data_IF_961253104380
#
_entry.id   IF_961253104380
#
_cell.length_a   1.000
_cell.length_b   1.000
_cell.length_c   1.000
_cell.angle_alpha   90.00
_cell.angle_beta   90.00
_cell.angle_gamma   90.00
#
_symmetry.space_group_name_H-M   'P 1'
#
loop_
_entity.id
_entity.type
_entity.pdbx_description
1 polymer ?
2 polymer ?
3 polymer ?
#
loop_
_entity_poly.entity_id
_entity_poly.type
_entity_poly.pdbx_seq_one_letter_code
_entity_poly.pdbx_strand_id
2 'polydeoxyribonucleotide' '(DA)(DT)(DG)(DT)(DG)(DG)(DT)(DC)(DC)(DC)(DG)(DT)(DG)(DT)' ?
3 'polydeoxyribonucleotide' '(DT)(DA)(DC)(DA)(DC)(DG)(DG)(DG)(DA)(DC)(DC)(DA)(DC)(DA)' ?
#
# COMPACT_ATOMS: atom_id res chain seq x y z
N UNK A 52 16.69 29.32 5.29
CA UNK A 52 17.51 28.15 5.00
C UNK A 52 16.96 26.93 5.70
N UNK A 53 17.51 25.77 5.37
CA UNK A 53 17.20 24.45 5.92
C UNK A 53 15.99 23.80 5.26
N UNK A 54 15.25 24.49 4.39
CA UNK A 54 14.03 23.90 3.84
C UNK A 54 14.30 22.87 2.75
N UNK A 55 15.55 22.66 2.35
CA UNK A 55 15.92 21.63 1.38
C UNK A 55 16.58 20.46 2.10
N UNK A 56 16.54 19.29 1.46
CA UNK A 56 17.27 18.12 1.91
C UNK A 56 18.04 17.55 0.73
N UNK A 57 19.12 16.84 1.03
CA UNK A 57 20.00 16.32 0.00
C UNK A 57 19.55 14.92 -0.42
N UNK A 58 19.03 14.83 -1.63
CA UNK A 58 18.53 13.60 -2.22
C UNK A 58 19.45 13.13 -3.34
N UNK A 59 19.20 11.93 -3.85
CA UNK A 59 20.04 11.36 -4.90
C UNK A 59 19.98 12.14 -6.20
N UNK A 60 19.04 13.06 -6.33
CA UNK A 60 18.87 13.87 -7.53
C UNK A 60 19.22 15.33 -7.28
N UNK A 61 19.78 15.65 -6.12
CA UNK A 61 20.12 17.01 -5.79
C UNK A 61 19.27 17.54 -4.64
N UNK A 62 19.39 18.83 -4.40
CA UNK A 62 18.61 19.36 -3.31
C UNK A 62 17.15 19.50 -3.64
N UNK A 63 16.28 19.06 -2.74
CA UNK A 63 14.84 19.13 -2.96
C UNK A 63 14.11 19.69 -1.77
N UNK A 64 13.00 20.37 -2.00
CA UNK A 64 12.30 21.02 -0.93
C UNK A 64 11.49 20.12 -0.08
N UNK A 65 11.25 20.58 1.13
CA UNK A 65 10.49 19.78 2.06
C UNK A 65 8.99 20.01 1.96
N UNK A 66 8.56 21.07 1.29
CA UNK A 66 7.14 21.33 1.06
C UNK A 66 6.82 20.85 -0.35
N UNK A 67 5.88 19.90 -0.47
CA UNK A 67 5.50 19.32 -1.76
C UNK A 67 3.99 19.34 -1.87
N UNK A 68 3.51 19.60 -3.09
CA UNK A 68 2.09 19.81 -3.34
C UNK A 68 1.48 18.56 -3.94
N UNK A 69 0.57 17.94 -3.18
CA UNK A 69 -0.15 16.73 -3.60
C UNK A 69 -1.28 17.05 -4.54
N UNK A 70 -1.45 16.19 -5.54
CA UNK A 70 -2.59 16.32 -6.44
C UNK A 70 -3.91 16.10 -5.69
N UNK A 71 -4.97 16.78 -6.18
CA UNK A 71 -6.28 16.66 -5.53
C UNK A 71 -6.63 15.22 -5.29
N UNK A 72 -6.49 14.38 -6.32
CA UNK A 72 -6.71 12.95 -6.13
C UNK A 72 -5.88 12.40 -4.98
N UNK A 73 -4.61 12.78 -4.91
CA UNK A 73 -3.74 12.20 -3.88
C UNK A 73 -4.06 12.80 -2.51
N UNK A 74 -4.27 14.11 -2.48
CA UNK A 74 -4.51 14.83 -1.23
C UNK A 74 -5.77 14.32 -0.53
N UNK A 75 -6.85 14.11 -1.28
CA UNK A 75 -8.09 13.57 -0.72
C UNK A 75 -7.82 12.28 0.04
N UNK A 76 -7.03 11.40 -0.57
CA UNK A 76 -6.72 10.14 0.08
C UNK A 76 -5.70 10.33 1.18
N UNK A 77 -4.66 11.14 0.95
CA UNK A 77 -3.60 11.21 1.95
C UNK A 77 -4.11 11.88 3.23
N UNK A 78 -4.89 12.95 3.10
CA UNK A 78 -5.45 13.60 4.27
C UNK A 78 -6.38 12.65 5.04
N UNK A 79 -7.09 11.76 4.32
CA UNK A 79 -7.92 10.77 5.00
C UNK A 79 -7.07 9.92 5.94
N UNK A 80 -5.93 9.42 5.46
CA UNK A 80 -5.06 8.65 6.34
C UNK A 80 -4.63 9.49 7.54
N UNK A 81 -4.11 10.68 7.29
CA UNK A 81 -3.67 11.53 8.38
C UNK A 81 -4.81 11.76 9.37
N UNK A 82 -6.00 12.08 8.86
CA UNK A 82 -7.15 12.34 9.74
C UNK A 82 -7.56 11.08 10.49
N UNK A 83 -7.71 9.96 9.77
CA UNK A 83 -7.96 8.69 10.43
C UNK A 83 -6.93 8.40 11.50
N UNK A 84 -5.65 8.57 11.17
CA UNK A 84 -4.63 8.36 12.20
C UNK A 84 -4.72 9.38 13.33
N UNK A 85 -5.51 10.44 13.17
CA UNK A 85 -5.50 11.52 14.13
C UNK A 85 -4.13 12.08 14.48
N UNK A 86 -3.35 12.44 13.46
CA UNK A 86 -2.06 13.09 13.65
C UNK A 86 -2.22 14.60 13.41
N UNK A 87 -1.45 15.40 14.14
CA UNK A 87 -1.65 16.84 14.05
C UNK A 87 -1.00 17.42 12.79
N UNK A 88 0.20 16.96 12.44
CA UNK A 88 0.99 17.43 11.31
C UNK A 88 1.07 16.34 10.24
N UNK A 89 0.93 16.69 8.96
CA UNK A 89 0.89 15.63 7.92
C UNK A 89 2.21 14.91 7.72
N UNK A 90 3.35 15.53 8.02
CA UNK A 90 4.61 14.80 7.89
C UNK A 90 4.55 13.47 8.62
N UNK A 91 3.94 13.46 9.80
CA UNK A 91 3.92 12.22 10.58
C UNK A 91 3.10 11.14 9.88
N UNK A 92 2.08 11.52 9.11
CA UNK A 92 1.35 10.53 8.31
C UNK A 92 2.26 9.89 7.28
N UNK A 93 3.23 10.65 6.77
CA UNK A 93 4.18 10.11 5.80
C UNK A 93 5.14 9.16 6.48
N UNK A 94 5.55 9.44 7.67
CA UNK A 94 6.44 8.53 8.30
C UNK A 94 5.74 7.23 8.42
N UNK A 95 4.48 7.25 8.73
CA UNK A 95 3.70 6.04 8.87
C UNK A 95 3.56 5.34 7.58
N UNK A 96 2.96 6.01 6.63
CA UNK A 96 2.74 5.40 5.36
C UNK A 96 4.01 4.74 4.91
N UNK A 97 5.14 5.33 5.20
CA UNK A 97 6.38 4.78 4.71
C UNK A 97 6.65 3.52 5.46
N UNK A 98 6.64 3.61 6.76
CA UNK A 98 6.90 2.46 7.57
C UNK A 98 5.91 1.37 7.37
N UNK A 99 4.73 1.67 6.87
CA UNK A 99 3.74 0.63 6.72
C UNK A 99 3.87 0.08 5.35
N UNK A 100 5.02 0.31 4.74
CA UNK A 100 5.24 -0.14 3.40
C UNK A 100 6.69 -0.43 3.14
N UNK A 101 7.39 -0.93 4.15
CA UNK A 101 8.77 -1.28 3.95
C UNK A 101 8.81 -2.47 3.07
N UNK A 102 7.96 -3.45 3.36
CA UNK A 102 8.00 -4.69 2.62
C UNK A 102 8.26 -4.42 1.18
N UNK A 103 7.54 -3.49 0.61
CA UNK A 103 7.66 -3.26 -0.80
C UNK A 103 8.80 -2.36 -1.13
N UNK A 104 9.11 -1.48 -0.23
CA UNK A 104 10.13 -0.54 -0.51
C UNK A 104 11.36 -1.34 -0.63
N UNK A 105 11.44 -2.41 0.14
CA UNK A 105 12.64 -3.21 0.16
C UNK A 105 12.93 -3.85 -1.17
N UNK A 106 11.92 -4.21 -1.93
CA UNK A 106 12.12 -4.71 -3.26
C UNK A 106 12.52 -3.52 -4.07
N UNK A 107 13.08 -3.73 -5.24
CA UNK A 107 13.60 -2.61 -6.00
C UNK A 107 14.26 -1.61 -5.09
N UNK B 34 -16.71 27.19 -3.38
CA UNK B 34 -17.40 26.55 -4.51
C UNK B 34 -17.07 25.06 -4.68
N UNK B 35 -18.04 24.13 -4.37
CA UNK B 35 -17.75 22.69 -4.26
C UNK B 35 -17.94 22.02 -5.61
N UNK B 36 -17.18 20.93 -5.81
CA UNK B 36 -17.10 20.22 -7.09
C UNK B 36 -16.74 18.76 -6.81
N UNK B 37 -17.56 17.83 -7.32
CA UNK B 37 -17.36 16.42 -7.01
C UNK B 37 -16.26 15.80 -7.86
N UNK B 38 -15.46 14.91 -7.24
CA UNK B 38 -14.34 14.22 -7.88
C UNK B 38 -14.27 12.78 -7.37
N UNK B 39 -13.61 11.92 -8.15
CA UNK B 39 -13.41 10.53 -7.77
C UNK B 39 -12.82 10.42 -6.37
N UNK B 40 -13.61 9.88 -5.44
CA UNK B 40 -13.12 9.58 -4.11
C UNK B 40 -13.29 10.69 -3.10
N UNK B 41 -13.93 11.79 -3.46
CA UNK B 41 -14.05 12.91 -2.54
C UNK B 41 -14.58 14.15 -3.22
N UNK B 42 -14.13 15.30 -2.74
CA UNK B 42 -14.63 16.56 -3.27
C UNK B 42 -13.52 17.60 -3.28
N UNK B 43 -13.77 18.65 -4.05
CA UNK B 43 -12.82 19.72 -4.33
C UNK B 43 -13.53 21.05 -4.16
N UNK B 44 -12.79 22.07 -3.72
CA UNK B 44 -13.31 23.42 -3.65
C UNK B 44 -12.56 24.29 -4.65
N UNK B 45 -13.33 24.98 -5.50
CA UNK B 45 -12.76 25.94 -6.43
C UNK B 45 -12.07 27.06 -5.66
N UNK B 46 -11.05 27.62 -6.27
CA UNK B 46 -10.31 28.69 -5.62
C UNK B 46 -11.11 29.99 -5.71
N UNK B 47 -11.03 30.81 -4.65
CA UNK B 47 -11.85 32.01 -4.53
C UNK B 47 -11.15 33.25 -5.10
N UNK B 48 -9.88 33.49 -4.73
CA UNK B 48 -9.18 34.69 -5.15
C UNK B 48 -8.59 34.58 -6.55
N UNK B 49 -8.33 35.75 -7.15
CA UNK B 49 -7.75 35.81 -8.50
C UNK B 49 -6.22 35.67 -8.48
N UNK B 50 -5.57 35.91 -7.34
CA UNK B 50 -4.11 35.82 -7.30
C UNK B 50 -3.65 34.37 -7.39
N UNK B 51 -4.39 33.44 -6.79
CA UNK B 51 -4.05 32.02 -6.93
C UNK B 51 -5.28 31.24 -7.34
N UNK B 52 -5.11 30.34 -8.32
CA UNK B 52 -6.19 29.50 -8.83
C UNK B 52 -5.94 28.03 -8.47
N UNK B 53 -5.41 27.77 -7.28
CA UNK B 53 -5.22 26.41 -6.81
C UNK B 53 -6.45 25.93 -6.06
N UNK B 54 -6.95 24.76 -6.47
CA UNK B 54 -8.04 24.09 -5.79
C UNK B 54 -7.57 23.55 -4.44
N UNK B 55 -8.49 23.53 -3.46
CA UNK B 55 -8.32 22.77 -2.23
C UNK B 55 -9.22 21.55 -2.28
N UNK B 56 -8.92 20.55 -1.43
CA UNK B 56 -9.74 19.35 -1.34
C UNK B 56 -10.55 19.40 -0.05
N UNK B 57 -11.79 18.89 -0.11
CA UNK B 57 -12.63 18.86 1.08
C UNK B 57 -12.35 17.60 1.85
N UNK B 58 -12.11 17.78 3.15
CA UNK B 58 -11.81 16.70 4.03
C UNK B 58 -12.62 16.72 5.30
N UNK B 59 -12.24 15.91 6.26
CA UNK B 59 -12.96 15.78 7.50
C UNK B 59 -12.81 16.93 8.42
N UNK B 60 -11.98 17.87 8.07
CA UNK B 60 -11.78 18.99 8.91
C UNK B 60 -11.96 20.20 8.06
N UNK B 61 -12.63 20.03 6.94
CA UNK B 61 -12.99 21.17 6.13
C UNK B 61 -12.13 21.28 4.90
N UNK B 62 -12.27 22.39 4.17
CA UNK B 62 -11.32 22.67 3.09
C UNK B 62 -9.90 22.57 3.61
N UNK B 63 -8.99 22.10 2.75
CA UNK B 63 -7.58 22.02 3.07
C UNK B 63 -6.74 22.31 1.84
N UNK B 64 -5.68 23.08 2.05
CA UNK B 64 -4.69 23.33 1.00
C UNK B 64 -4.03 22.00 0.66
N UNK B 65 -3.48 21.92 -0.55
CA UNK B 65 -2.98 20.65 -1.04
C UNK B 65 -1.49 20.49 -0.83
N UNK B 66 -0.80 21.51 -0.33
CA UNK B 66 0.61 21.30 -0.03
C UNK B 66 0.77 20.76 1.39
N UNK B 67 1.96 20.24 1.67
CA UNK B 67 2.27 19.61 2.94
C UNK B 67 3.77 19.69 3.14
N UNK B 68 4.19 20.03 4.33
CA UNK B 68 5.58 20.12 4.60
C UNK B 68 5.94 18.94 5.30
N UNK B 69 7.11 18.44 4.98
CA UNK B 69 7.60 17.29 5.63
C UNK B 69 8.82 17.64 6.37
N UNK B 70 9.01 17.02 7.51
CA UNK B 70 10.23 17.20 8.28
C UNK B 70 11.42 16.69 7.47
N UNK B 71 12.62 17.08 7.92
CA UNK B 71 13.83 16.71 7.21
C UNK B 71 14.03 15.20 7.18
N UNK B 72 14.04 14.55 8.35
CA UNK B 72 14.19 13.08 8.34
C UNK B 72 13.20 12.45 7.38
N UNK B 73 11.91 12.78 7.52
CA UNK B 73 10.88 12.23 6.65
C UNK B 73 11.14 12.58 5.19
N UNK B 74 11.49 13.83 4.91
CA UNK B 74 11.72 14.24 3.55
C UNK B 74 12.87 13.46 2.93
N UNK B 75 13.86 13.05 3.73
CA UNK B 75 14.98 12.32 3.17
C UNK B 75 14.56 10.91 2.81
N UNK B 76 13.83 10.25 3.72
CA UNK B 76 13.38 8.89 3.40
C UNK B 76 12.28 8.92 2.36
N UNK B 77 11.38 9.91 2.41
CA UNK B 77 10.39 10.01 1.36
C UNK B 77 11.04 10.18 -0.01
N UNK B 78 11.96 11.08 -0.14
CA UNK B 78 12.51 11.34 -1.47
C UNK B 78 13.36 10.18 -1.94
N UNK B 79 13.69 9.26 -1.05
CA UNK B 79 14.39 8.07 -1.45
C UNK B 79 13.43 7.25 -2.21
N UNK B 80 12.45 6.70 -1.54
CA UNK B 80 11.46 5.90 -2.19
C UNK B 80 11.06 6.48 -3.51
N UNK B 81 10.91 7.77 -3.58
CA UNK B 81 10.44 8.36 -4.80
C UNK B 81 11.37 8.06 -5.87
N UNK B 82 12.64 8.11 -5.56
CA UNK B 82 13.63 7.94 -6.59
C UNK B 82 13.81 6.49 -6.86
N UNK B 83 13.77 5.67 -5.85
CA UNK B 83 13.81 4.24 -6.13
C UNK B 83 12.68 3.79 -7.06
N UNK B 84 11.57 4.52 -7.09
CA UNK B 84 10.55 4.27 -8.11
C UNK B 84 10.82 5.07 -9.38
N UNK B 85 11.83 5.93 -9.37
CA UNK B 85 12.06 6.79 -10.50
C UNK B 85 10.86 7.62 -10.91
N UNK B 86 10.05 8.06 -9.95
CA UNK B 86 8.94 8.95 -10.22
C UNK B 86 9.41 10.39 -10.23
N UNK B 87 8.96 11.15 -11.23
CA UNK B 87 9.35 12.56 -11.34
C UNK B 87 8.80 13.37 -10.18
N UNK B 88 7.43 13.18 -9.86
CA UNK B 88 6.58 14.02 -9.01
C UNK B 88 6.36 13.34 -7.68
N UNK B 89 6.55 14.06 -6.56
CA UNK B 89 6.37 13.40 -5.25
C UNK B 89 4.98 12.85 -5.04
N UNK B 90 3.95 13.52 -5.59
CA UNK B 90 2.59 13.07 -5.36
C UNK B 90 2.39 11.64 -5.86
N UNK B 91 3.10 11.25 -6.94
CA UNK B 91 2.99 9.89 -7.44
C UNK B 91 3.64 8.87 -6.51
N UNK B 92 4.56 9.29 -5.66
CA UNK B 92 5.09 8.36 -4.68
C UNK B 92 4.20 8.28 -3.45
N UNK B 93 3.45 9.33 -3.15
CA UNK B 93 2.46 9.23 -2.08
C UNK B 93 1.31 8.33 -2.51
N UNK B 94 0.91 8.41 -3.79
CA UNK B 94 -0.07 7.45 -4.30
C UNK B 94 0.42 6.01 -4.16
N UNK B 95 1.64 5.74 -4.62
CA UNK B 95 2.21 4.41 -4.45
C UNK B 95 2.17 3.98 -2.99
N UNK B 96 2.65 4.85 -2.09
CA UNK B 96 2.74 4.48 -0.67
C UNK B 96 1.36 4.12 -0.13
N UNK B 97 0.33 4.85 -0.56
CA UNK B 97 -1.03 4.61 -0.09
C UNK B 97 -1.54 3.29 -0.64
N UNK B 98 -1.43 3.12 -1.98
CA UNK B 98 -1.83 1.84 -2.56
C UNK B 98 -1.06 0.68 -1.94
N UNK B 99 0.05 0.96 -1.26
CA UNK B 99 0.89 -0.06 -0.66
C UNK B 99 0.65 -0.20 0.83
N UNK B 100 -0.08 0.72 1.42
CA UNK B 100 -0.46 0.56 2.82
C UNK B 100 -1.92 0.39 2.94
N UNK B 101 -2.58 0.05 1.84
CA UNK B 101 -4.02 -0.09 1.82
C UNK B 101 -4.57 -0.94 2.92
N UNK B 102 -3.87 -2.01 3.16
CA UNK B 102 -4.28 -2.93 4.15
C UNK B 102 -4.35 -2.14 5.46
N UNK B 103 -3.25 -1.64 5.99
CA UNK B 103 -3.21 -0.81 7.15
C UNK B 103 -4.26 0.23 7.18
N UNK B 104 -4.24 1.07 6.18
CA UNK B 104 -5.17 2.16 6.16
C UNK B 104 -6.48 1.62 6.56
N UNK B 105 -6.97 0.64 5.85
CA UNK B 105 -8.30 0.15 6.12
C UNK B 105 -8.28 -0.70 7.37
N UNK B 106 -8.21 -0.07 8.53
CA UNK B 106 -8.20 -0.76 9.80
C UNK B 106 -8.02 0.28 10.86
N UNK E 52 -11.34 -2.42 -5.99
CA UNK E 52 -10.40 -3.10 -6.87
C UNK E 52 -9.19 -2.20 -7.12
N UNK E 53 -8.16 -2.76 -7.76
CA UNK E 53 -7.07 -1.98 -8.34
C UNK E 53 -6.96 -2.35 -9.82
N UNK E 54 -7.97 -1.98 -10.59
CA UNK E 54 -7.93 -2.24 -12.02
C UNK E 54 -7.51 -1.05 -12.85
N UNK E 55 -7.45 0.15 -12.25
CA UNK E 55 -7.14 1.38 -12.97
C UNK E 55 -6.03 2.14 -12.26
N UNK E 56 -5.39 3.07 -12.99
CA UNK E 56 -4.34 3.95 -12.48
C UNK E 56 -4.63 5.37 -12.92
N UNK E 57 -4.14 6.34 -12.14
CA UNK E 57 -4.39 7.76 -12.39
C UNK E 57 -3.24 8.34 -13.21
N UNK E 58 -3.57 8.93 -14.36
CA UNK E 58 -2.57 9.37 -15.32
C UNK E 58 -2.90 10.79 -15.79
N UNK E 59 -1.94 11.39 -16.50
CA UNK E 59 -2.08 12.76 -16.99
C UNK E 59 -3.31 12.97 -17.86
N UNK E 60 -3.91 11.89 -18.36
CA UNK E 60 -5.16 11.97 -19.09
C UNK E 60 -6.32 11.30 -18.35
N UNK E 61 -6.14 10.94 -17.08
CA UNK E 61 -7.24 10.49 -16.27
C UNK E 61 -7.05 9.12 -15.63
N UNK E 62 -8.16 8.43 -15.41
CA UNK E 62 -8.10 7.02 -14.98
C UNK E 62 -7.88 6.12 -16.19
N UNK E 63 -6.93 5.19 -16.06
CA UNK E 63 -6.59 4.30 -17.17
C UNK E 63 -6.39 2.86 -16.75
N UNK E 64 -6.72 1.92 -17.61
CA UNK E 64 -6.69 0.51 -17.24
C UNK E 64 -5.36 -0.17 -17.33
N UNK E 65 -5.14 -1.06 -16.41
CA UNK E 65 -3.89 -1.83 -16.41
C UNK E 65 -3.95 -3.07 -17.28
N UNK E 66 -4.91 -3.18 -18.18
CA UNK E 66 -4.94 -4.29 -19.11
C UNK E 66 -5.10 -3.70 -20.51
N UNK E 67 -4.16 -4.03 -21.39
CA UNK E 67 -3.92 -3.38 -22.67
C UNK E 67 -3.90 -4.44 -23.76
N UNK E 68 -4.44 -4.11 -24.92
CA UNK E 68 -4.38 -5.04 -26.05
C UNK E 68 -3.46 -4.46 -27.12
N UNK E 69 -2.44 -5.23 -27.48
CA UNK E 69 -1.49 -4.79 -28.49
C UNK E 69 -1.85 -5.38 -29.83
N UNK E 70 -1.56 -4.62 -30.89
CA UNK E 70 -1.78 -5.09 -32.25
C UNK E 70 -1.01 -6.37 -32.48
N UNK E 71 -1.51 -7.18 -33.43
CA UNK E 71 -0.84 -8.44 -33.78
C UNK E 71 0.65 -8.23 -33.97
N UNK E 72 1.02 -7.19 -34.72
CA UNK E 72 2.43 -6.91 -34.97
C UNK E 72 3.15 -6.56 -33.68
N UNK E 73 2.64 -5.58 -32.94
CA UNK E 73 3.28 -5.19 -31.69
C UNK E 73 3.49 -6.39 -30.78
N UNK E 74 2.49 -7.27 -30.71
CA UNK E 74 2.54 -8.40 -29.80
C UNK E 74 3.60 -9.42 -30.22
N UNK E 75 3.70 -9.74 -31.51
CA UNK E 75 4.73 -10.71 -31.94
C UNK E 75 6.11 -10.25 -31.46
N UNK E 76 6.36 -8.94 -31.53
CA UNK E 76 7.65 -8.43 -31.12
C UNK E 76 7.75 -8.37 -29.61
N UNK E 77 6.75 -7.78 -28.94
CA UNK E 77 6.82 -7.67 -27.48
C UNK E 77 6.91 -9.04 -26.82
N UNK E 78 6.07 -9.98 -27.27
CA UNK E 78 6.01 -11.29 -26.64
C UNK E 78 7.30 -12.06 -26.86
N UNK E 79 7.98 -11.80 -27.99
CA UNK E 79 9.30 -12.38 -28.21
C UNK E 79 10.28 -11.89 -27.16
N UNK E 80 10.33 -10.57 -26.94
CA UNK E 80 11.22 -10.00 -25.94
C UNK E 80 10.98 -10.64 -24.58
N UNK E 81 9.71 -10.71 -24.15
CA UNK E 81 9.41 -11.36 -22.88
C UNK E 81 10.03 -12.76 -22.82
N UNK E 82 9.88 -13.51 -23.90
CA UNK E 82 10.34 -14.89 -23.89
C UNK E 82 11.86 -14.98 -23.82
N UNK E 83 12.57 -14.13 -24.58
CA UNK E 83 14.03 -14.15 -24.51
C UNK E 83 14.52 -13.81 -23.11
N UNK E 84 13.88 -12.84 -22.46
CA UNK E 84 14.17 -12.58 -21.05
C UNK E 84 13.66 -13.67 -20.13
N UNK E 85 12.80 -14.56 -20.62
CA UNK E 85 12.33 -15.63 -19.78
C UNK E 85 11.37 -15.25 -18.66
N UNK E 86 10.84 -14.02 -18.66
CA UNK E 86 9.91 -13.62 -17.61
C UNK E 86 8.55 -14.32 -17.74
N UNK E 87 7.91 -14.58 -16.60
CA UNK E 87 6.61 -15.25 -16.60
C UNK E 87 5.47 -14.30 -16.95
N UNK E 88 5.38 -13.16 -16.25
CA UNK E 88 4.29 -12.22 -16.48
C UNK E 88 4.77 -11.01 -17.29
N UNK E 89 3.98 -10.58 -18.28
CA UNK E 89 4.49 -9.59 -19.26
C UNK E 89 4.84 -8.26 -18.65
N UNK E 90 4.36 -7.95 -17.46
CA UNK E 90 4.68 -6.68 -16.84
C UNK E 90 6.19 -6.51 -16.69
N UNK E 91 6.88 -7.53 -16.15
CA UNK E 91 8.32 -7.44 -15.95
C UNK E 91 9.07 -7.16 -17.26
N UNK E 92 8.48 -7.52 -18.41
CA UNK E 92 9.13 -7.20 -19.68
C UNK E 92 8.88 -5.76 -20.05
N UNK E 93 7.68 -5.25 -19.74
CA UNK E 93 7.38 -3.84 -19.94
C UNK E 93 8.24 -2.99 -19.04
N UNK E 94 8.52 -3.50 -17.83
CA UNK E 94 9.55 -2.89 -16.98
C UNK E 94 10.88 -2.84 -17.71
N UNK E 95 11.34 -3.99 -18.19
CA UNK E 95 12.67 -4.09 -18.78
C UNK E 95 12.83 -3.10 -19.92
N UNK E 96 11.82 -2.96 -20.78
CA UNK E 96 11.95 -2.05 -21.91
C UNK E 96 11.98 -0.61 -21.45
N UNK E 97 11.17 -0.29 -20.44
CA UNK E 97 11.22 1.05 -19.88
C UNK E 97 12.61 1.34 -19.35
N UNK E 98 13.14 0.48 -18.47
CA UNK E 98 14.52 0.62 -18.00
C UNK E 98 15.49 0.73 -19.18
N UNK E 99 15.41 -0.21 -20.11
CA UNK E 99 16.33 -0.28 -21.24
C UNK E 99 16.11 0.83 -22.26
N UNK E 100 15.17 1.75 -22.05
CA UNK E 100 15.04 2.89 -22.93
C UNK E 100 15.06 4.19 -22.14
N UNK E 101 15.84 4.21 -21.05
CA UNK E 101 15.93 5.39 -20.22
C UNK E 101 16.43 6.59 -21.01
N UNK E 102 17.39 6.37 -21.91
CA UNK E 102 17.94 7.47 -22.69
C UNK E 102 16.87 8.13 -23.54
N UNK E 103 16.14 7.33 -24.31
CA UNK E 103 15.12 7.87 -25.20
C UNK E 103 13.98 8.52 -24.42
N UNK E 104 13.55 7.90 -23.31
CA UNK E 104 12.46 8.44 -22.51
C UNK E 104 12.84 9.80 -21.92
N UNK E 105 14.08 9.92 -21.43
CA UNK E 105 14.55 11.15 -20.80
C UNK E 105 14.65 12.30 -21.78
N UNK E 106 14.86 12.01 -23.07
CA UNK E 106 14.95 13.02 -24.11
C UNK E 106 13.55 13.43 -24.66
N UNK E 107 12.50 13.17 -23.89
CA UNK E 107 11.14 13.48 -24.32
C UNK E 107 10.61 14.73 -23.61
N UNK F 34 -6.12 -21.63 -39.38
CA UNK F 34 -5.83 -20.83 -38.20
C UNK F 34 -4.57 -20.00 -38.37
N UNK F 35 -3.50 -20.59 -38.90
CA UNK F 35 -2.18 -19.95 -38.95
C UNK F 35 -2.06 -19.16 -40.25
N UNK F 36 -1.87 -17.85 -40.13
CA UNK F 36 -1.76 -16.96 -41.29
C UNK F 36 -0.42 -16.23 -41.20
N UNK F 37 0.26 -16.12 -42.33
CA UNK F 37 1.60 -15.56 -42.36
C UNK F 37 1.54 -14.04 -42.33
N UNK F 38 2.17 -13.43 -41.33
CA UNK F 38 2.26 -11.98 -41.21
C UNK F 38 3.73 -11.61 -41.09
N UNK F 39 4.02 -10.33 -41.28
CA UNK F 39 5.39 -9.84 -41.15
C UNK F 39 5.86 -9.99 -39.72
N UNK F 40 6.90 -10.80 -39.51
CA UNK F 40 7.53 -10.93 -38.21
C UNK F 40 7.12 -12.15 -37.41
N UNK F 41 6.17 -12.92 -37.90
CA UNK F 41 5.62 -14.05 -37.17
C UNK F 41 4.37 -14.54 -37.87
N UNK F 42 3.48 -15.14 -37.11
CA UNK F 42 2.18 -15.52 -37.65
C UNK F 42 1.08 -15.19 -36.65
N UNK F 43 -0.06 -14.74 -37.16
CA UNK F 43 -1.25 -14.64 -36.32
C UNK F 43 -2.06 -15.93 -36.45
N UNK F 44 -2.98 -16.15 -35.52
CA UNK F 44 -3.90 -17.29 -35.57
C UNK F 44 -5.30 -16.73 -35.67
N UNK F 45 -6.00 -17.02 -36.77
CA UNK F 45 -7.39 -16.63 -36.90
C UNK F 45 -8.23 -17.32 -35.81
N UNK F 46 -9.09 -16.55 -35.14
CA UNK F 46 -9.87 -17.05 -34.03
C UNK F 46 -10.74 -18.24 -34.44
N UNK F 47 -11.22 -18.98 -33.46
CA UNK F 47 -11.91 -20.24 -33.73
C UNK F 47 -13.42 -20.05 -33.94
N UNK F 48 -14.12 -19.52 -32.93
CA UNK F 48 -15.54 -19.26 -33.04
C UNK F 48 -15.84 -17.77 -33.21
N UNK F 49 -17.11 -17.48 -33.47
CA UNK F 49 -17.59 -16.13 -33.78
C UNK F 49 -18.21 -15.42 -32.58
N UNK F 50 -17.88 -15.85 -31.35
CA UNK F 50 -18.20 -15.03 -30.18
C UNK F 50 -17.17 -13.94 -29.99
N UNK F 51 -15.89 -14.26 -30.24
CA UNK F 51 -14.83 -13.26 -30.28
C UNK F 51 -14.06 -13.47 -31.57
N UNK F 52 -13.80 -12.36 -32.28
CA UNK F 52 -13.15 -12.40 -33.58
C UNK F 52 -11.73 -11.83 -33.52
N UNK F 53 -11.09 -11.91 -32.37
CA UNK F 53 -9.74 -11.36 -32.20
C UNK F 53 -8.69 -12.42 -32.51
N UNK F 54 -7.74 -12.06 -33.36
CA UNK F 54 -6.66 -12.95 -33.66
C UNK F 54 -5.77 -13.13 -32.44
N UNK F 55 -5.06 -14.25 -32.41
CA UNK F 55 -3.94 -14.40 -31.51
C UNK F 55 -2.64 -14.42 -32.31
N UNK F 56 -1.52 -14.32 -31.61
CA UNK F 56 -0.23 -14.35 -32.27
C UNK F 56 0.47 -15.63 -31.86
N UNK F 57 1.32 -16.16 -32.76
CA UNK F 57 2.12 -17.35 -32.46
C UNK F 57 3.46 -16.93 -31.87
N UNK F 58 3.61 -17.14 -30.56
CA UNK F 58 4.86 -16.94 -29.86
C UNK F 58 5.72 -18.21 -29.83
N UNK F 59 6.93 -18.07 -29.33
CA UNK F 59 7.80 -19.22 -29.09
C UNK F 59 7.22 -20.16 -28.05
N UNK F 60 6.20 -19.74 -27.32
CA UNK F 60 5.51 -20.61 -26.38
C UNK F 60 4.11 -20.94 -26.86
N UNK F 61 3.80 -20.67 -28.12
CA UNK F 61 2.55 -21.08 -28.71
C UNK F 61 1.59 -19.94 -28.96
N UNK F 62 0.33 -20.28 -29.21
CA UNK F 62 -0.69 -19.22 -29.38
C UNK F 62 -0.88 -18.48 -28.08
N UNK F 63 -0.75 -17.16 -28.14
CA UNK F 63 -1.01 -16.35 -26.96
C UNK F 63 -2.00 -15.25 -27.30
N UNK F 64 -2.89 -14.96 -26.35
CA UNK F 64 -3.84 -13.86 -26.49
C UNK F 64 -3.04 -12.56 -26.50
N UNK F 65 -3.57 -11.55 -27.18
CA UNK F 65 -2.78 -10.34 -27.39
C UNK F 65 -2.97 -9.28 -26.31
N UNK F 66 -3.55 -9.61 -25.19
CA UNK F 66 -3.70 -8.66 -24.10
C UNK F 66 -2.63 -8.96 -23.05
N UNK F 67 -2.18 -7.89 -22.44
CA UNK F 67 -1.16 -7.99 -21.43
C UNK F 67 -1.59 -7.13 -20.29
N UNK F 68 -1.28 -7.57 -19.10
CA UNK F 68 -1.69 -6.86 -17.95
C UNK F 68 -0.49 -6.37 -17.27
N UNK F 69 -0.62 -5.24 -16.61
CA UNK F 69 0.55 -4.64 -16.05
C UNK F 69 0.50 -4.27 -14.59
N UNK F 70 1.60 -4.44 -13.89
CA UNK F 70 1.70 -3.97 -12.52
C UNK F 70 1.17 -2.54 -12.45
N UNK F 71 0.59 -2.18 -11.31
CA UNK F 71 0.17 -0.79 -11.14
C UNK F 71 1.37 0.14 -11.14
N UNK F 72 2.50 -0.29 -10.58
CA UNK F 72 3.74 0.45 -10.76
C UNK F 72 4.10 0.54 -12.25
N UNK F 73 4.02 -0.60 -12.96
CA UNK F 73 4.40 -0.66 -14.37
C UNK F 73 3.48 0.19 -15.24
N UNK F 74 2.22 0.35 -14.85
CA UNK F 74 1.32 1.18 -15.65
C UNK F 74 1.59 2.66 -15.44
N UNK F 75 1.89 3.05 -14.20
CA UNK F 75 2.13 4.46 -13.94
C UNK F 75 3.29 4.95 -14.79
N UNK F 76 4.38 4.18 -14.82
CA UNK F 76 5.52 4.52 -15.67
C UNK F 76 5.17 4.41 -17.15
N UNK F 77 4.57 3.28 -17.57
CA UNK F 77 4.25 3.07 -18.99
C UNK F 77 3.43 4.21 -19.55
N UNK F 78 2.34 4.55 -18.89
CA UNK F 78 1.44 5.57 -19.38
C UNK F 78 2.11 6.95 -19.37
N UNK F 79 2.97 7.20 -18.38
CA UNK F 79 3.84 8.38 -18.42
C UNK F 79 4.51 8.49 -19.80
N UNK F 80 5.33 7.48 -20.14
CA UNK F 80 5.95 7.41 -21.46
C UNK F 80 4.95 7.73 -22.57
N UNK F 81 3.77 7.10 -22.53
CA UNK F 81 2.87 7.20 -23.67
C UNK F 81 2.31 8.60 -23.78
N UNK F 82 1.89 9.17 -22.66
CA UNK F 82 1.42 10.55 -22.69
C UNK F 82 2.51 11.46 -23.24
N UNK F 83 3.73 11.34 -22.71
CA UNK F 83 4.84 12.13 -23.24
C UNK F 83 5.05 11.89 -24.73
N UNK F 84 4.81 10.67 -25.20
CA UNK F 84 4.92 10.41 -26.63
C UNK F 84 3.70 10.89 -27.39
N UNK F 85 2.57 11.10 -26.70
CA UNK F 85 1.40 11.63 -27.34
C UNK F 85 0.68 10.66 -28.24
N UNK F 86 0.84 9.35 -28.02
CA UNK F 86 0.15 8.37 -28.84
C UNK F 86 -1.25 8.08 -28.33
N UNK F 87 -2.17 7.83 -29.25
CA UNK F 87 -3.53 7.51 -28.85
C UNK F 87 -3.61 6.12 -28.22
N UNK F 88 -3.23 5.07 -28.98
CA UNK F 88 -3.37 3.69 -28.54
C UNK F 88 -2.07 3.22 -27.87
N UNK F 89 -2.15 2.63 -26.68
CA UNK F 89 -0.91 2.26 -25.97
C UNK F 89 -0.02 1.33 -26.77
N UNK F 90 -0.61 0.50 -27.66
CA UNK F 90 0.23 -0.37 -28.48
C UNK F 90 1.24 0.44 -29.29
N UNK F 91 0.84 1.61 -29.79
CA UNK F 91 1.80 2.52 -30.44
C UNK F 91 2.96 2.86 -29.52
N UNK F 92 2.78 2.75 -28.21
CA UNK F 92 3.83 3.14 -27.29
C UNK F 92 4.75 1.99 -26.92
N UNK F 93 4.27 0.75 -26.96
CA UNK F 93 5.20 -0.34 -26.71
C UNK F 93 6.00 -0.66 -27.98
N UNK F 94 5.41 -0.42 -29.15
CA UNK F 94 6.19 -0.35 -30.39
C UNK F 94 7.38 0.60 -30.22
N UNK F 95 7.09 1.84 -29.84
CA UNK F 95 8.15 2.80 -29.59
C UNK F 95 9.20 2.23 -28.63
N UNK F 96 8.76 1.70 -27.50
CA UNK F 96 9.73 1.19 -26.53
C UNK F 96 10.65 0.14 -27.13
N UNK F 97 10.11 -0.71 -28.01
CA UNK F 97 10.90 -1.82 -28.55
C UNK F 97 11.88 -1.32 -29.60
N UNK F 98 11.48 -0.31 -30.40
CA UNK F 98 12.45 0.34 -31.26
C UNK F 98 13.59 0.92 -30.43
N UNK F 99 13.25 1.81 -29.50
CA UNK F 99 14.28 2.48 -28.72
C UNK F 99 14.97 1.55 -27.73
N UNK F 100 14.64 0.25 -27.72
CA UNK F 100 15.43 -0.71 -26.95
C UNK F 100 16.12 -1.71 -27.86
N UNK F 101 16.22 -1.40 -29.16
CA UNK F 101 16.80 -2.34 -30.12
C UNK F 101 18.16 -2.83 -29.66
N UNK F 102 19.02 -1.90 -29.19
CA UNK F 102 20.42 -2.23 -28.97
C UNK F 102 20.60 -3.24 -27.84
N UNK F 103 19.78 -3.13 -26.79
CA UNK F 103 19.83 -4.10 -25.70
C UNK F 103 18.93 -5.30 -25.93
N UNK F 104 18.08 -5.26 -26.96
CA UNK F 104 17.30 -6.43 -27.33
C UNK F 104 18.20 -7.48 -27.97
N UNK F 105 18.84 -7.08 -29.06
CA UNK F 105 19.65 -7.99 -29.82
C UNK F 105 20.71 -8.71 -29.06
N UNK F 106 21.03 -8.24 -27.88
CA UNK F 106 21.98 -8.94 -27.07
C UNK F 106 21.28 -9.87 -26.14
N UNK F 107 19.98 -10.01 -26.32
CA UNK F 107 19.23 -10.90 -25.49
C UNK F 107 19.29 -12.28 -26.08
N UNK I 53 5.53 -28.48 30.94
CA UNK I 53 4.07 -28.50 30.83
C UNK I 53 3.45 -27.14 31.13
N UNK I 54 2.81 -26.55 30.11
CA UNK I 54 2.45 -25.14 30.11
C UNK I 54 0.95 -24.88 29.94
N UNK I 55 0.10 -25.79 30.33
CA UNK I 55 -1.30 -25.56 30.12
C UNK I 55 -1.94 -25.29 31.45
N UNK I 56 -3.21 -24.92 31.44
CA UNK I 56 -3.94 -24.62 32.66
C UNK I 56 -5.32 -25.24 32.55
N UNK I 57 -5.85 -25.69 33.70
CA UNK I 57 -7.08 -26.48 33.76
C UNK I 57 -8.29 -25.55 33.85
N UNK I 58 -8.92 -25.33 32.69
CA UNK I 58 -10.12 -24.52 32.49
C UNK I 58 -11.38 -25.38 32.57
N UNK I 59 -12.52 -24.69 32.70
CA UNK I 59 -13.82 -25.35 32.61
C UNK I 59 -14.18 -25.75 31.19
N UNK I 60 -13.33 -25.46 30.22
CA UNK I 60 -13.50 -26.00 28.88
C UNK I 60 -12.29 -26.84 28.48
N UNK I 61 -11.64 -27.49 29.46
CA UNK I 61 -10.47 -28.29 29.20
C UNK I 61 -9.17 -27.53 29.38
N UNK I 62 -8.04 -28.13 29.01
CA UNK I 62 -6.74 -27.43 29.11
C UNK I 62 -6.66 -26.26 28.15
N UNK I 63 -6.37 -25.08 28.70
CA UNK I 63 -6.08 -23.90 27.90
C UNK I 63 -4.63 -23.51 28.13
N UNK I 64 -4.03 -22.88 27.12
CA UNK I 64 -2.62 -22.53 27.19
C UNK I 64 -2.40 -21.25 28.01
N UNK I 65 -1.26 -21.18 28.70
CA UNK I 65 -0.92 -20.01 29.48
C UNK I 65 -0.40 -18.86 28.64
N UNK I 66 -0.35 -19.02 27.33
CA UNK I 66 0.11 -17.98 26.43
C UNK I 66 -0.96 -17.71 25.39
N UNK I 67 -1.16 -16.42 25.09
CA UNK I 67 -2.38 -15.93 24.45
C UNK I 67 -2.00 -14.82 23.47
N UNK I 68 -2.55 -14.87 22.25
CA UNK I 68 -2.18 -13.92 21.21
C UNK I 68 -3.22 -12.82 21.15
N UNK I 69 -2.91 -11.69 21.79
CA UNK I 69 -3.83 -10.56 21.79
C UNK I 69 -3.94 -9.97 20.39
N UNK I 70 -5.17 -9.67 19.97
CA UNK I 70 -5.41 -9.09 18.66
C UNK I 70 -4.81 -7.69 18.58
N UNK I 71 -4.55 -7.26 17.34
CA UNK I 71 -3.84 -5.99 17.11
C UNK I 71 -4.44 -4.85 17.92
N UNK I 72 -5.77 -4.68 17.85
CA UNK I 72 -6.43 -3.60 18.61
C UNK I 72 -6.32 -3.85 20.10
N UNK I 73 -6.62 -5.07 20.53
CA UNK I 73 -6.54 -5.37 21.96
C UNK I 73 -5.13 -5.19 22.48
N UNK I 74 -4.13 -5.37 21.62
CA UNK I 74 -2.74 -5.31 22.04
C UNK I 74 -2.38 -3.93 22.58
N UNK I 75 -2.71 -2.88 21.83
CA UNK I 75 -2.31 -1.53 22.23
C UNK I 75 -2.96 -1.16 23.55
N UNK I 76 -4.28 -1.31 23.63
CA UNK I 76 -5.00 -0.96 24.83
C UNK I 76 -4.47 -1.72 26.03
N UNK I 77 -4.14 -3.01 25.87
CA UNK I 77 -3.59 -3.76 26.99
C UNK I 77 -2.15 -3.34 27.29
N UNK I 78 -1.32 -3.21 26.25
CA UNK I 78 0.08 -2.89 26.46
C UNK I 78 0.24 -1.49 27.06
N UNK I 79 -0.61 -0.54 26.62
CA UNK I 79 -0.67 0.78 27.24
C UNK I 79 -0.90 0.69 28.74
N UNK I 80 -1.94 -0.04 29.15
CA UNK I 80 -2.22 -0.21 30.57
C UNK I 80 -1.02 -0.83 31.29
N UNK I 81 -0.42 -1.86 30.68
CA UNK I 81 0.80 -2.42 31.25
C UNK I 81 1.92 -1.39 31.33
N UNK I 82 2.03 -0.52 30.31
CA UNK I 82 3.02 0.56 30.31
C UNK I 82 2.76 1.54 31.45
N UNK I 83 1.55 2.11 31.50
CA UNK I 83 1.25 3.15 32.49
C UNK I 83 1.26 2.61 33.92
N UNK I 84 1.19 1.29 34.13
CA UNK I 84 1.43 0.78 35.48
C UNK I 84 2.86 0.35 35.72
N UNK I 85 3.76 0.57 34.75
CA UNK I 85 5.15 0.24 34.94
C UNK I 85 5.45 -1.19 35.32
N UNK I 86 4.58 -2.14 35.00
CA UNK I 86 4.86 -3.53 35.27
C UNK I 86 5.75 -4.10 34.16
N UNK I 87 6.64 -5.03 34.53
CA UNK I 87 7.63 -5.58 33.62
C UNK I 87 7.06 -6.77 32.81
N UNK I 88 6.58 -7.82 33.51
CA UNK I 88 5.95 -8.96 32.86
C UNK I 88 4.44 -8.74 32.72
N UNK I 89 3.83 -8.99 31.56
CA UNK I 89 2.46 -8.51 31.30
C UNK I 89 1.38 -9.32 32.00
N UNK I 90 1.73 -10.44 32.64
CA UNK I 90 0.74 -11.16 33.43
C UNK I 90 0.21 -10.27 34.56
N UNK I 91 1.03 -9.46 35.19
CA UNK I 91 0.56 -8.69 36.33
C UNK I 91 -0.47 -7.63 36.03
N UNK I 92 -0.62 -7.28 34.78
CA UNK I 92 -1.54 -6.27 34.43
C UNK I 92 -2.87 -6.86 34.35
N UNK I 93 -2.91 -8.10 33.92
CA UNK I 93 -4.16 -8.74 33.74
C UNK I 93 -4.73 -8.98 35.10
N UNK I 94 -3.87 -9.24 36.06
CA UNK I 94 -4.35 -9.43 37.39
C UNK I 94 -4.98 -8.17 37.78
N UNK I 95 -4.21 -7.10 37.71
CA UNK I 95 -4.74 -5.80 38.00
C UNK I 95 -6.04 -5.60 37.31
N UNK I 96 -6.06 -5.78 36.01
CA UNK I 96 -7.26 -5.53 35.25
C UNK I 96 -8.40 -6.36 35.73
N UNK I 97 -8.12 -7.35 36.54
CA UNK I 97 -9.17 -8.26 36.94
C UNK I 97 -9.67 -7.86 38.28
N UNK I 98 -8.80 -7.34 39.10
CA UNK I 98 -9.23 -6.88 40.37
C UNK I 98 -10.15 -5.74 40.12
N UNK I 99 -9.80 -4.89 39.17
CA UNK I 99 -10.58 -3.71 38.94
C UNK I 99 -11.73 -3.94 38.06
N UNK I 100 -12.17 -5.17 37.99
CA UNK I 100 -13.36 -5.44 37.25
C UNK I 100 -14.12 -6.40 38.07
N UNK I 101 -13.72 -6.52 39.31
CA UNK I 101 -14.38 -7.43 40.18
C UNK I 101 -15.81 -7.10 40.21
N UNK I 102 -16.12 -5.85 40.45
CA UNK I 102 -17.50 -5.47 40.60
C UNK I 102 -18.30 -5.99 39.45
N UNK I 103 -17.63 -6.19 38.33
CA UNK I 103 -18.32 -6.66 37.18
C UNK I 103 -18.32 -8.14 37.15
N UNK I 104 -17.14 -8.72 37.12
CA UNK I 104 -17.05 -10.15 36.98
C UNK I 104 -17.99 -10.82 37.96
N UNK I 105 -18.07 -10.30 39.16
CA UNK I 105 -18.87 -10.95 40.20
C UNK I 105 -20.34 -10.88 39.89
N UNK I 106 -20.69 -10.20 38.83
CA UNK I 106 -22.04 -10.11 38.44
C UNK I 106 -22.20 -10.96 37.22
N UNK I 107 -21.28 -11.92 37.03
CA UNK I 107 -21.28 -12.80 35.84
C UNK I 107 -20.73 -12.08 34.60
N UNK J 50 9.76 -15.50 7.35
CA UNK J 50 9.15 -16.79 7.63
C UNK J 50 7.93 -16.68 8.58
N UNK J 51 7.76 -15.50 9.20
CA UNK J 51 6.57 -15.21 10.00
C UNK J 51 5.98 -13.89 9.53
N UNK J 52 4.65 -13.84 9.47
CA UNK J 52 3.92 -12.69 8.94
C UNK J 52 2.98 -12.05 9.96
N UNK J 53 3.29 -12.18 11.25
CA UNK J 53 2.46 -11.60 12.29
C UNK J 53 2.86 -10.15 12.54
N UNK J 54 1.89 -9.34 12.96
CA UNK J 54 2.16 -7.93 13.20
C UNK J 54 2.62 -7.68 14.64
N UNK J 55 3.53 -6.72 14.78
CA UNK J 55 3.90 -6.15 16.07
C UNK J 55 3.17 -4.83 16.26
N UNK J 56 3.24 -4.28 17.47
CA UNK J 56 2.42 -3.12 17.79
C UNK J 56 3.29 -1.97 18.31
N UNK J 57 2.78 -0.75 18.12
CA UNK J 57 3.47 0.47 18.56
C UNK J 57 3.10 0.72 20.02
N UNK J 58 3.99 0.34 20.93
CA UNK J 58 3.87 0.68 22.34
C UNK J 58 4.75 1.87 22.66
N UNK J 59 4.45 2.52 23.78
CA UNK J 59 5.27 3.64 24.23
C UNK J 59 6.73 3.22 24.38
N UNK J 60 6.98 2.01 24.88
CA UNK J 60 8.32 1.49 25.07
C UNK J 60 8.85 0.72 23.84
N UNK J 61 8.30 0.99 22.69
CA UNK J 61 8.80 0.36 21.48
C UNK J 61 7.89 -0.60 20.76
N UNK J 62 8.50 -1.56 20.04
CA UNK J 62 7.71 -2.53 19.31
C UNK J 62 7.47 -3.76 20.13
N UNK J 63 6.31 -4.36 20.01
CA UNK J 63 6.02 -5.48 20.86
C UNK J 63 5.29 -6.61 20.16
N UNK J 64 5.66 -7.83 20.49
CA UNK J 64 4.98 -8.93 19.92
C UNK J 64 3.71 -8.92 20.65
N UNK J 65 2.70 -9.46 20.04
CA UNK J 65 1.39 -9.43 20.66
C UNK J 65 1.05 -10.67 21.47
N UNK J 66 2.02 -11.51 21.80
CA UNK J 66 1.74 -12.64 22.69
C UNK J 66 2.19 -12.28 24.10
N UNK J 67 1.23 -12.16 24.98
CA UNK J 67 1.41 -12.08 26.43
C UNK J 67 1.37 -13.49 27.00
N UNK J 68 2.20 -13.78 27.98
CA UNK J 68 2.18 -15.06 28.67
C UNK J 68 1.68 -14.82 30.10
N UNK J 69 0.60 -15.50 30.46
CA UNK J 69 -0.03 -15.37 31.76
C UNK J 69 0.60 -16.32 32.76
N UNK J 70 0.71 -15.86 34.01
CA UNK J 70 1.18 -16.74 35.07
C UNK J 70 0.21 -17.88 35.24
N UNK J 71 0.63 -18.87 36.03
CA UNK J 71 -0.24 -19.98 36.38
C UNK J 71 -1.53 -19.45 37.01
N UNK J 72 -1.43 -18.83 38.20
CA UNK J 72 -2.62 -18.40 38.92
C UNK J 72 -3.49 -17.46 38.07
N UNK J 73 -2.85 -16.63 37.23
CA UNK J 73 -3.59 -15.65 36.45
C UNK J 73 -4.39 -16.32 35.35
N UNK J 74 -3.84 -17.36 34.74
CA UNK J 74 -4.55 -18.04 33.66
C UNK J 74 -5.83 -18.69 34.17
N UNK J 75 -5.78 -19.29 35.36
CA UNK J 75 -6.99 -19.85 35.97
C UNK J 75 -8.08 -18.77 36.05
N UNK J 76 -7.75 -17.65 36.71
CA UNK J 76 -8.71 -16.56 36.85
C UNK J 76 -9.08 -15.97 35.50
N UNK J 77 -8.09 -15.67 34.66
CA UNK J 77 -8.41 -15.02 33.38
C UNK J 77 -9.40 -15.87 32.61
N UNK J 78 -9.11 -17.17 32.48
CA UNK J 78 -9.96 -18.03 31.67
C UNK J 78 -11.31 -18.25 32.32
N UNK J 79 -11.37 -18.24 33.65
CA UNK J 79 -12.66 -18.25 34.34
C UNK J 79 -13.53 -17.10 33.84
N UNK J 80 -12.96 -15.90 33.79
CA UNK J 80 -13.70 -14.74 33.31
C UNK J 80 -14.18 -14.98 31.89
N UNK J 81 -13.25 -15.33 30.99
CA UNK J 81 -13.60 -15.51 29.58
C UNK J 81 -14.71 -16.55 29.43
N UNK J 82 -14.71 -17.57 30.28
CA UNK J 82 -15.72 -18.61 30.17
C UNK J 82 -17.07 -18.14 30.70
N UNK J 83 -17.07 -17.34 31.78
CA UNK J 83 -18.31 -16.72 32.21
C UNK J 83 -18.92 -15.85 31.11
N UNK J 84 -18.06 -15.14 30.36
CA UNK J 84 -18.55 -14.28 29.28
C UNK J 84 -18.91 -15.06 28.02
N UNK J 85 -18.45 -16.31 27.92
CA UNK J 85 -18.76 -17.13 26.76
C UNK J 85 -18.15 -16.66 25.45
N UNK J 86 -17.13 -15.82 25.49
CA UNK J 86 -16.46 -15.42 24.26
C UNK J 86 -15.51 -16.51 23.77
N UNK J 87 -15.32 -16.58 22.45
CA UNK J 87 -14.51 -17.65 21.87
C UNK J 87 -13.03 -17.37 22.04
N UNK J 88 -12.58 -16.16 21.71
CA UNK J 88 -11.18 -15.83 21.68
C UNK J 88 -10.76 -15.04 22.91
N UNK J 89 -9.65 -15.42 23.55
CA UNK J 89 -9.23 -14.72 24.77
C UNK J 89 -9.02 -13.24 24.57
N UNK J 90 -8.72 -12.80 23.36
CA UNK J 90 -8.59 -11.37 23.09
C UNK J 90 -9.88 -10.65 23.45
N UNK J 91 -11.02 -11.20 23.02
CA UNK J 91 -12.33 -10.63 23.31
C UNK J 91 -12.60 -10.44 24.80
N UNK J 92 -11.94 -11.21 25.68
CA UNK J 92 -12.12 -11.02 27.11
C UNK J 92 -11.18 -9.96 27.67
N UNK J 93 -10.01 -9.77 27.07
CA UNK J 93 -9.13 -8.70 27.54
C UNK J 93 -9.73 -7.35 27.18
N UNK J 94 -10.42 -7.27 26.04
CA UNK J 94 -11.24 -6.10 25.73
C UNK J 94 -12.24 -5.84 26.85
N UNK J 95 -13.04 -6.85 27.15
CA UNK J 95 -14.02 -6.74 28.22
C UNK J 95 -13.39 -6.26 29.52
N UNK J 96 -12.17 -6.72 29.81
CA UNK J 96 -11.55 -6.37 31.09
C UNK J 96 -11.07 -4.92 31.09
N UNK J 97 -10.35 -4.51 30.03
CA UNK J 97 -9.92 -3.12 29.93
C UNK J 97 -11.15 -2.20 29.95
N UNK J 98 -12.20 -2.56 29.26
CA UNK J 98 -13.35 -1.66 29.18
C UNK J 98 -14.15 -1.62 30.43
N UNK J 99 -13.84 -2.48 31.37
CA UNK J 99 -14.60 -2.54 32.59
C UNK J 99 -13.70 -2.10 33.66
N UNK J 100 -12.72 -1.31 33.28
CA UNK J 100 -11.85 -0.74 34.24
C UNK J 100 -11.58 0.61 33.67
N UNK J 101 -12.41 1.05 32.73
CA UNK J 101 -12.12 2.40 32.26
C UNK J 101 -11.89 3.33 33.44
N UNK J 102 -12.62 3.12 34.54
CA UNK J 102 -12.45 3.95 35.72
C UNK J 102 -11.06 3.77 36.33
N UNK J 103 -10.58 2.54 36.41
CA UNK J 103 -9.33 2.28 37.11
C UNK J 103 -8.11 2.71 36.31
N UNK J 104 -8.07 2.41 35.00
CA UNK J 104 -7.09 3.08 34.15
C UNK J 104 -7.36 4.57 34.28
N UNK J 105 -6.33 5.39 34.00
CA UNK J 105 -6.24 6.84 34.31
C UNK J 105 -5.54 7.06 35.68
#
# INVERSE_FOLDING_TARGET
MGSSHHHHHHSSGLVPRGSHMGLKGYSVGEGGGEIVEVQGGHIIRATGRKDRHSKVFTSKGPRDRRVRLSAHTAIQFYDVQDRLGYDRPSKAVDWLIKKAKTAIDKL
MGSSHHHHHHSSGLVPRGSHMGLKGYSVGEGGGEIVEVQGGHIIRATGRKDRHSKVFTSKGPRDRRVRLSAHTAIQFYDVQDRLGYDRPSKAVDWLIKKAKTAIDKL
MGSSHHHHHHSSGLVPRGSHMGLKGYSVGEGGGEIVEVQGGHIIRATGRKDRHSKVFTSKGPRDRRVRLSAHTAIQFYDVQDRLGYDRPSKAVDWLIKKAKTAIDKL
MGSSHHHHHHSSGLVPRGSHMGLKGYSVGEGGGEIVEVQGGHIIRATGRKDRHSKVFTSKGPRDRRVRLSAHTAIQFYDVQDRLGYDRPSKAVDWLIKKAKTAIDKL
MGSSHHHHHHSSGLVPRGSHMGLKGYSVGEGGGEIVEVQGGHIIRATGRKDRHSKVFTSKGPRDRRVRLSAHTAIQFYDVQDRLGYDRPSKAVDWLIKKAKTAIDKL
MGSSHHHHHHSSGLVPRGSHMGLKGYSVGEGGGEIVEVQGGHIIRATGRKDRHSKVFTSKGPRDRRVRLSAHTAIQFYDVQDRLGYDRPSKAVDWLIKKAKTAIDKL
#
